data_IF_849594364083
#
_entry.id   IF_849594364083
#
_cell.length_a   1.000
_cell.length_b   1.000
_cell.length_c   1.000
_cell.angle_alpha   90.00
_cell.angle_beta   90.00
_cell.angle_gamma   90.00
#
_symmetry.space_group_name_H-M   'P 1'
#
loop_
_entity.id
_entity.type
_entity.pdbx_description
1 polymer ?
#
# COMPACT_ATOMS: atom_id res chain seq x y z
N UNK A 1 -33.86 64.89 -6.65
CA UNK A 1 -32.95 64.14 -7.53
C UNK A 1 -31.82 64.14 -6.85
N UNK A 2 -31.28 62.61 -6.86
CA UNK A 2 -30.78 61.43 -5.46
C UNK A 2 -29.66 61.79 -4.77
N UNK A 3 -29.61 60.97 -3.78
CA UNK A 3 -28.20 60.88 -3.08
C UNK A 3 -27.55 59.29 -3.93
N UNK A 4 -26.38 59.75 -4.19
CA UNK A 4 -25.38 58.49 -4.10
C UNK A 4 -23.75 59.28 -3.52
N UNK A 5 -23.14 58.08 -2.82
CA UNK A 5 -22.13 58.23 -2.34
C UNK A 5 -21.03 58.48 -1.54
N UNK A 6 -21.27 58.39 0.00
CA UNK A 6 -20.46 57.37 0.09
C UNK A 6 -18.68 57.91 0.55
N UNK A 7 -18.60 57.86 1.63
CA UNK A 7 -17.16 57.43 2.36
C UNK A 7 -15.96 58.00 2.62
N UNK A 8 -15.90 58.64 3.66
CA UNK A 8 -14.31 58.98 4.11
C UNK A 8 -14.04 59.18 5.58
N UNK A 9 -13.50 57.82 6.20
CA UNK A 9 -12.53 57.96 7.32
C UNK A 9 -11.67 56.47 7.50
N UNK A 10 -10.76 57.50 7.41
CA UNK A 10 -9.31 56.64 8.11
C UNK A 10 -9.71 56.02 9.33
N UNK A 11 -9.47 54.84 10.08
CA UNK A 11 -8.21 55.05 10.97
C UNK A 11 -7.54 53.28 10.84
N UNK A 12 -6.18 53.31 11.47
CA UNK A 12 -5.41 52.46 11.52
C UNK A 12 -6.22 51.95 12.65
N UNK A 13 -5.78 50.10 13.58
CA UNK A 13 -6.09 49.47 14.34
C UNK A 13 -5.30 48.10 13.84
N UNK A 14 -3.67 48.31 14.60
CA UNK A 14 -3.44 46.86 14.34
C UNK A 14 -3.70 46.04 15.46
N UNK A 15 -4.26 44.93 14.50
CA UNK A 15 -4.75 43.72 15.88
C UNK A 15 -3.96 42.38 14.69
N UNK A 16 -2.92 41.51 15.71
CA UNK A 16 -3.14 40.74 15.51
C UNK A 16 -3.86 39.70 15.54
N UNK A 17 -4.57 38.71 13.88
CA UNK A 17 -5.21 37.68 13.96
C UNK A 17 -4.36 36.76 13.25
N UNK A 18 -4.43 36.11 14.87
CA UNK A 18 -4.12 34.19 15.08
C UNK A 18 -5.40 34.01 13.89
N UNK A 19 -4.32 32.98 13.29
CA UNK A 19 -5.08 32.04 12.01
C UNK A 19 -5.69 31.07 12.97
N UNK A 20 -7.01 30.36 12.78
CA UNK A 20 -7.41 29.08 13.28
C UNK A 20 -7.03 28.04 13.00
N UNK A 21 -6.42 27.36 13.75
CA UNK A 21 -6.14 26.00 13.66
C UNK A 21 -7.56 25.08 13.17
N UNK A 22 -7.65 24.67 12.17
CA UNK A 22 -8.79 23.27 12.20
C UNK A 22 -8.11 22.30 11.23
N UNK A 23 -8.42 20.63 11.52
CA UNK A 23 -9.25 20.05 10.90
C UNK A 23 -9.16 19.79 9.65
N UNK A 24 -8.38 18.94 9.42
CA UNK A 24 -8.47 17.94 7.72
C UNK A 24 -6.93 16.80 7.85
N UNK A 25 -6.65 16.29 8.71
CA UNK A 25 -5.48 14.41 8.76
C UNK A 25 -6.74 14.14 8.56
N UNK A 26 -7.38 13.25 7.09
CA UNK A 26 -8.04 12.72 6.78
C UNK A 26 -6.54 11.43 5.72
N UNK A 27 -6.85 10.27 6.86
CA UNK A 27 -5.64 9.42 6.63
C UNK A 27 -5.48 9.45 5.00
N UNK A 28 -3.78 9.46 5.16
CA UNK A 28 -3.00 8.90 3.81
C UNK A 28 -3.01 7.56 4.11
N UNK A 29 -4.08 6.59 3.72
CA UNK A 29 -3.58 5.45 2.98
C UNK A 29 -2.80 5.53 2.29
N UNK A 30 -1.37 4.83 2.73
CA UNK A 30 -0.39 4.92 1.10
C UNK A 30 -0.13 5.02 0.22
N UNK A 31 0.21 6.19 -0.05
CA UNK A 31 -0.55 6.18 -1.96
C UNK A 31 0.80 5.38 -2.57
N UNK A 32 1.34 4.59 -3.40
CA UNK A 32 2.52 4.22 -3.66
C UNK A 32 3.21 5.13 -4.84
N UNK A 33 2.56 6.18 -5.22
CA UNK A 33 3.51 7.29 -5.75
C UNK A 33 2.67 8.52 -4.52
N UNK A 34 3.62 9.72 -4.74
CA UNK A 34 3.23 11.07 -4.50
C UNK A 34 2.78 11.49 -5.92
N UNK A 35 1.92 12.68 -6.10
CA UNK A 35 2.17 13.42 -7.08
C UNK A 35 3.18 13.77 -7.89
N UNK A 36 3.90 13.87 -7.27
CA UNK A 36 5.29 14.47 -8.04
C UNK A 36 6.18 13.40 -8.43
N UNK A 37 6.04 12.01 -7.88
CA UNK A 37 6.87 11.26 -8.19
C UNK A 37 5.79 10.61 -9.64
N UNK A 38 4.77 10.77 -9.85
CA UNK A 38 3.74 10.01 -10.89
C UNK A 38 4.18 11.25 -12.13
N UNK A 39 4.35 12.26 -11.88
CA UNK A 39 4.26 13.32 -13.15
C UNK A 39 5.82 13.13 -13.62
N UNK A 40 6.22 12.84 -12.89
CA UNK A 40 8.16 12.25 -13.58
C UNK A 40 7.89 10.84 -13.61
N UNK A 41 7.76 10.05 -13.63
CA UNK A 41 6.94 8.76 -14.23
C UNK A 41 6.12 8.87 -15.45
N UNK A 42 5.33 9.51 -15.47
CA UNK A 42 4.27 10.07 -16.76
C UNK A 42 5.39 10.58 -17.83
N UNK A 43 5.76 11.36 -17.70
CA UNK A 43 6.91 12.78 -18.44
C UNK A 43 8.08 11.49 -18.76
N UNK A 44 8.58 10.59 -18.25
CA UNK A 44 9.59 9.41 -18.55
C UNK A 44 8.87 8.92 -19.69
N UNK A 45 7.88 7.98 -19.33
CA UNK A 45 7.06 7.13 -20.38
C UNK A 45 6.82 8.20 -21.59
N UNK A 46 6.73 9.21 -21.86
CA UNK A 46 6.60 10.29 -22.86
C UNK A 46 7.70 10.25 -23.28
N UNK A 47 8.70 10.87 -22.68
CA UNK A 47 10.23 10.18 -23.32
C UNK A 47 10.37 9.26 -24.39
N UNK A 48 9.79 8.17 -23.73
CA UNK A 48 10.43 7.07 -24.21
C UNK A 48 9.39 7.10 -25.92
N UNK A 49 7.90 6.98 -25.83
CA UNK A 49 7.23 7.02 -27.06
C UNK A 49 5.82 8.16 -26.59
N UNK A 50 5.46 8.99 -27.48
CA UNK A 50 3.71 9.19 -27.43
C UNK A 50 2.86 8.50 -27.18
N UNK A 51 2.22 8.43 -26.11
CA UNK A 51 1.07 7.67 -25.81
C UNK A 51 -0.37 8.08 -25.50
N UNK A 52 -1.45 7.84 -25.66
CA UNK A 52 -2.59 8.48 -24.96
C UNK A 52 -2.77 7.92 -23.40
N UNK A 53 -3.47 8.73 -22.63
CA UNK A 53 -3.62 8.67 -21.38
C UNK A 53 -3.99 7.27 -21.24
N UNK A 54 -5.32 6.45 -21.47
CA UNK A 54 -5.23 4.88 -21.00
C UNK A 54 -3.96 3.65 -21.40
N UNK A 55 -3.29 4.21 -22.32
CA UNK A 55 -1.68 3.64 -22.82
C UNK A 55 -1.04 3.79 -21.22
N UNK A 56 -0.80 4.99 -21.29
CA UNK A 56 -0.35 4.93 -20.08
C UNK A 56 -1.09 3.99 -18.63
N UNK A 57 -1.88 4.13 -18.73
CA UNK A 57 -2.61 3.12 -17.51
C UNK A 57 -2.55 1.98 -17.59
N UNK A 58 -2.22 1.63 -19.15
CA UNK A 58 -2.06 -0.16 -19.31
C UNK A 58 -0.32 -0.86 -18.82
N UNK A 59 0.72 0.80 -19.75
CA UNK A 59 1.77 0.56 -19.27
C UNK A 59 2.31 0.54 -18.23
N UNK A 60 1.50 1.28 -17.01
CA UNK A 60 2.10 1.82 -15.69
C UNK A 60 1.64 0.33 -15.30
N UNK A 61 0.17 -0.47 -15.46
CA UNK A 61 -0.15 -1.58 -15.03
C UNK A 61 0.86 -2.68 -15.25
N UNK A 62 1.08 -3.03 -16.63
CA UNK A 62 2.18 -4.53 -17.02
C UNK A 62 3.74 -3.75 -16.40
N UNK A 63 4.08 -2.88 -16.04
CA UNK A 63 5.75 -2.39 -15.98
C UNK A 63 5.68 -2.43 -14.19
N UNK A 64 4.82 -2.73 -13.63
CA UNK A 64 4.11 -3.31 -12.63
C UNK A 64 3.83 -4.56 -12.31
N UNK A 65 3.87 -5.29 -12.95
CA UNK A 65 3.66 -6.81 -12.86
C UNK A 65 2.35 -6.66 -12.40
N UNK A 66 1.44 -6.00 -12.96
CA UNK A 66 -0.36 -5.90 -12.95
C UNK A 66 -0.67 -5.44 -10.39
N UNK A 67 0.56 -5.28 -10.30
CA UNK A 67 0.54 -5.14 -8.38
C UNK A 67 0.00 -3.72 -8.46
N UNK A 68 -0.12 -2.63 -9.50
CA UNK A 68 -0.50 -1.63 -8.91
C UNK A 68 -0.80 -0.54 -10.48
N UNK A 69 -2.00 -0.47 -10.41
CA UNK A 69 -2.86 0.63 -11.56
C UNK A 69 -3.63 1.42 -11.37
N UNK A 70 -3.19 2.91 -12.09
CA UNK A 70 -3.90 3.92 -11.70
C UNK A 70 -4.51 4.15 -12.02
N UNK A 71 -5.58 5.58 -11.23
CA UNK A 71 -7.17 5.50 -12.05
C UNK A 71 -6.99 6.31 -13.04
N UNK A 72 -7.77 6.85 -13.64
CA UNK A 72 -8.40 7.56 -14.86
C UNK A 72 -8.29 9.22 -14.08
N UNK A 73 -8.86 8.83 -12.96
CA UNK A 73 -9.18 10.46 -12.11
C UNK A 73 -7.58 10.55 -11.32
N UNK A 74 -6.52 9.94 -11.32
CA UNK A 74 -4.82 10.45 -10.67
C UNK A 74 -4.44 10.69 -12.24
N UNK A 75 -4.22 9.65 -13.65
CA UNK A 75 -3.75 10.37 -14.46
C UNK A 75 -4.45 11.28 -15.30
N UNK A 76 -5.56 11.62 -15.73
CA UNK A 76 -5.54 12.73 -16.18
C UNK A 76 -5.47 14.32 -15.93
N UNK A 77 -5.83 14.27 -14.48
CA UNK A 77 -5.38 15.79 -13.84
C UNK A 77 -3.51 15.93 -13.82
N UNK A 78 -3.00 15.04 -14.06
CA UNK A 78 -1.47 14.87 -14.06
C UNK A 78 -1.06 15.05 -15.31
N UNK A 79 -1.67 14.74 -16.47
CA UNK A 79 -1.43 14.96 -17.56
C UNK A 79 -2.19 16.38 -18.27
N UNK A 80 -3.33 16.56 -17.41
CA UNK A 80 -3.64 18.15 -17.84
C UNK A 80 -2.45 19.27 -16.78
N UNK A 81 -2.03 18.72 -15.64
CA UNK A 81 -0.77 19.47 -14.75
C UNK A 81 0.57 19.78 -15.87
N UNK A 82 0.97 18.42 -16.90
CA UNK A 82 2.37 18.30 -17.60
C UNK A 82 2.21 19.39 -18.60
N UNK A 83 1.01 19.42 -19.45
CA UNK A 83 0.00 20.22 -20.30
C UNK A 83 0.22 21.28 -20.06
N UNK A 84 -0.37 22.15 -18.54
CA UNK A 84 -0.28 23.34 -18.84
C UNK A 84 0.88 24.03 -17.96
N UNK A 85 1.67 23.51 -18.06
CA UNK A 85 2.98 23.34 -17.78
C UNK A 85 4.43 23.86 -18.73
N UNK A 86 3.51 23.28 -19.61
CA UNK A 86 4.41 23.23 -21.41
C UNK A 86 5.28 22.09 -21.13
N UNK A 87 5.47 20.97 -19.99
CA UNK A 87 6.13 19.97 -19.92
C UNK A 87 5.72 18.69 -21.43
N UNK A 88 4.55 18.80 -21.88
CA UNK A 88 4.25 17.84 -22.47
C UNK A 88 2.91 18.57 -23.15
N UNK A 89 2.79 18.39 -24.55
CA UNK A 89 2.17 18.48 -25.72
C UNK A 89 0.83 17.49 -26.19
N UNK A 90 -0.53 17.80 -26.44
CA UNK A 90 -1.56 16.96 -27.40
C UNK A 90 -1.68 17.32 -28.70
N UNK A 91 -1.38 16.14 -29.02
CA UNK A 91 -1.72 15.92 -30.50
C UNK A 91 -2.93 15.48 -30.71
N UNK A 92 -3.58 15.71 -31.55
CA UNK A 92 -5.19 15.46 -32.12
C UNK A 92 -5.16 14.35 -32.95
N UNK A 93 -5.07 13.42 -32.39
CA UNK A 93 -5.14 12.27 -33.92
C UNK A 93 -6.67 12.80 -34.94
N UNK A 94 -6.34 12.12 -35.89
CA UNK A 94 -8.03 11.31 -36.57
C UNK A 94 -8.87 10.77 -36.02
N UNK A 95 -9.88 10.74 -35.49
CA UNK A 95 -10.88 10.59 -34.11
C UNK A 95 -11.25 11.13 -33.15
N UNK A 96 -10.46 12.28 -32.67
CA UNK A 96 -10.45 13.21 -31.33
C UNK A 96 -9.66 12.98 -30.11
N UNK A 97 -8.90 11.77 -30.60
CA UNK A 97 -8.05 10.95 -29.25
C UNK A 97 -6.93 12.17 -29.12
N UNK A 98 -6.65 12.25 -28.16
CA UNK A 98 -5.59 13.25 -27.15
C UNK A 98 -4.44 12.32 -26.94
N UNK A 99 -3.35 12.32 -28.06
CA UNK A 99 -2.07 11.54 -27.59
C UNK A 99 -1.18 12.59 -27.52
N UNK A 100 -0.70 12.22 -26.13
CA UNK A 100 0.48 13.14 -25.24
C UNK A 100 2.10 12.68 -25.61
N UNK A 101 2.82 13.74 -26.05
CA UNK A 101 4.35 13.55 -26.37
C UNK A 101 4.96 14.87 -25.53
N UNK A 102 6.68 14.51 -25.22
CA UNK A 102 7.22 15.15 -24.47
C UNK A 102 7.70 16.76 -25.09
N UNK A 103 8.23 17.74 -24.56
CA UNK A 103 8.68 19.31 -25.24
C UNK A 103 9.82 19.03 -24.49
N UNK A 104 10.67 20.38 -25.10
CA UNK A 104 11.95 20.47 -24.80
C UNK A 104 11.92 20.83 -23.64
N UNK A 105 11.22 21.30 -22.64
CA UNK A 105 10.89 21.69 -21.57
C UNK A 105 10.81 20.67 -20.55
N UNK A 106 9.87 20.08 -21.13
CA UNK A 106 9.85 19.05 -20.30
C UNK A 106 10.87 17.73 -20.10
N UNK A 107 11.87 17.18 -21.03
CA UNK A 107 13.03 17.33 -21.35
C UNK A 107 14.33 17.50 -20.26
N UNK A 108 14.00 19.19 -20.18
CA UNK A 108 14.93 19.84 -19.45
C UNK A 108 14.49 19.32 -18.10
N UNK A 109 13.11 19.56 -17.51
CA UNK A 109 12.65 18.94 -16.03
C UNK A 109 12.69 17.87 -15.67
N UNK A 110 12.85 16.67 -17.04
CA UNK A 110 13.31 15.15 -16.20
C UNK A 110 14.35 15.04 -16.06
N UNK A 111 14.93 15.66 -16.52
CA UNK A 111 16.75 15.92 -16.64
C UNK A 111 17.31 16.74 -14.94
N UNK A 112 16.23 17.54 -14.48
CA UNK A 112 16.34 18.02 -13.20
C UNK A 112 15.84 17.23 -12.30
N UNK A 113 15.16 16.29 -12.69
CA UNK A 113 14.61 15.42 -12.09
C UNK A 113 14.91 13.78 -11.67
N UNK A 114 16.02 13.81 -12.21
CA UNK A 114 16.90 12.48 -12.25
C UNK A 114 16.95 11.94 -10.84
N UNK A 115 16.92 12.51 -10.37
CA UNK A 115 17.16 11.65 -8.50
C UNK A 115 15.89 11.28 -7.95
N UNK A 116 14.63 11.94 -8.52
CA UNK A 116 13.07 11.23 -8.51
C UNK A 116 12.75 9.67 -9.16
N UNK A 117 13.51 10.06 -10.52
CA UNK A 117 13.86 9.18 -11.49
C UNK A 117 14.74 7.86 -11.40
N UNK A 118 16.14 7.67 -10.16
CA UNK A 118 16.56 7.40 -10.02
C UNK A 118 16.21 6.25 -8.99
N UNK A 119 15.40 7.31 -8.02
CA UNK A 119 14.53 6.59 -7.23
C UNK A 119 13.47 5.39 -7.39
N UNK A 120 12.50 5.71 -8.50
CA UNK A 120 11.31 5.15 -8.89
C UNK A 120 12.35 3.99 -9.75
N UNK A 121 13.46 4.35 -10.40
CA UNK A 121 13.96 3.40 -10.69
C UNK A 121 14.28 2.31 -9.66
N UNK A 122 14.99 2.21 -8.66
CA UNK A 122 14.97 1.52 -7.83
C UNK A 122 13.78 1.17 -7.00
N UNK A 123 12.43 1.13 -6.93
CA UNK A 123 11.48 0.98 -7.17
C UNK A 123 10.95 -0.30 -7.79
N UNK A 124 11.55 0.08 -9.35
CA UNK A 124 10.98 -0.91 -10.30
C UNK A 124 11.99 -1.64 -11.06
N UNK A 125 13.02 -1.45 -10.64
CA UNK A 125 14.34 -2.76 -11.21
C UNK A 125 13.74 -3.96 -10.46
N UNK A 126 14.09 -4.84 -11.33
CA UNK A 126 13.69 -6.13 -11.27
C UNK A 126 12.91 -6.95 -10.35
N UNK A 127 11.58 -6.91 -9.64
CA UNK A 127 11.25 -8.11 -9.85
C UNK A 127 10.55 -8.89 -10.92
N UNK A 128 10.36 -8.38 -12.49
CA UNK A 128 10.66 -8.98 -13.68
C UNK A 128 11.25 -10.39 -13.63
N UNK A 129 10.55 -11.46 -13.91
CA UNK A 129 11.40 -12.86 -13.84
C UNK A 129 11.36 -13.88 -12.69
N UNK A 130 10.52 -13.85 -11.77
CA UNK A 130 10.11 -14.91 -11.01
C UNK A 130 9.04 -15.35 -12.22
N UNK A 131 9.57 -16.34 -13.21
CA UNK A 131 8.69 -17.31 -13.85
C UNK A 131 7.76 -17.85 -13.12
N UNK A 132 6.18 -17.58 -12.46
CA UNK A 132 6.06 -18.43 -11.76
C UNK A 132 5.96 -19.80 -11.86
N UNK A 133 6.59 -20.67 -11.02
CA UNK A 133 6.64 -22.01 -11.11
C UNK A 133 5.61 -22.61 -11.83
N UNK A 134 5.97 -23.50 -12.40
CA UNK A 134 5.40 -24.82 -13.45
C UNK A 134 4.12 -24.67 -12.47
N UNK A 135 4.13 -25.26 -11.61
CA UNK A 135 3.00 -26.04 -10.48
C UNK A 135 1.64 -24.86 -10.12
N UNK A 136 1.91 -23.69 -9.74
CA UNK A 136 1.62 -22.57 -9.83
C UNK A 136 0.91 -22.05 -11.16
N UNK A 137 1.20 -22.09 -12.22
CA UNK A 137 0.79 -21.67 -13.79
C UNK A 137 -0.28 -22.66 -13.91
N UNK A 138 0.01 -24.26 -13.73
CA UNK A 138 -1.10 -25.32 -13.99
C UNK A 138 -2.17 -25.27 -13.09
N UNK A 139 -2.20 -25.16 -11.59
CA UNK A 139 -3.51 -24.90 -10.87
C UNK A 139 -4.09 -23.59 -11.33
N UNK A 140 -3.43 -22.79 -11.88
CA UNK A 140 -4.36 -21.62 -11.98
C UNK A 140 -5.07 -21.51 -13.61
N UNK A 141 -4.41 -22.60 -14.53
CA UNK A 141 -4.99 -23.15 -15.36
C UNK A 141 -6.42 -23.94 -15.19
N UNK A 142 -6.28 -24.78 -14.35
CA UNK A 142 -7.11 -25.65 -13.93
C UNK A 142 -8.68 -24.73 -13.34
N UNK A 143 -7.90 -23.63 -12.64
CA UNK A 143 -9.11 -23.30 -11.84
C UNK A 143 -9.81 -22.22 -13.14
N UNK A 144 -8.82 -21.92 -13.91
CA UNK A 144 -9.88 -21.09 -15.55
C UNK A 144 -10.57 -22.53 -16.16
N UNK A 145 -10.03 -23.05 -16.22
CA UNK A 145 -10.91 -24.47 -17.21
C UNK A 145 -11.80 -24.77 -16.10
N UNK A 146 -12.44 -24.90 -14.66
CA UNK A 146 -12.89 -25.10 -14.32
C UNK A 146 -14.57 -24.28 -14.12
N UNK A 147 -13.49 -22.72 -14.31
CA UNK A 147 -14.83 -21.83 -14.49
C UNK A 147 -15.59 -21.62 -15.56
N UNK A 148 -14.30 -21.86 -17.01
CA UNK A 148 -14.94 -21.90 -18.51
C UNK A 148 -15.77 -23.30 -18.78
N UNK A 149 -15.76 -23.76 -18.18
CA UNK A 149 -16.33 -25.16 -18.29
C UNK A 149 -17.99 -25.05 -18.15
N UNK A 150 -18.74 -24.06 -17.33
CA UNK A 150 -20.08 -24.01 -17.46
C UNK A 150 -20.50 -22.55 -17.77
N UNK A 151 -19.61 -21.61 -18.47
CA UNK A 151 -20.34 -20.33 -18.96
C UNK A 151 -20.81 -20.37 -20.29
N UNK A 152 -19.97 -21.94 -20.92
CA UNK A 152 -20.50 -21.95 -22.31
C UNK A 152 -21.92 -22.32 -22.75
N UNK A 153 -22.57 -22.74 -21.37
CA UNK A 153 -24.10 -23.75 -21.47
C UNK A 153 -25.30 -23.00 -21.43
N UNK A 154 -24.80 -22.26 -19.91
CA UNK A 154 -26.43 -21.66 -19.42
C UNK A 154 -25.91 -20.37 -18.81
N UNK A 155 -26.60 -18.96 -18.73
CA UNK A 155 -26.66 -18.31 -17.47
C UNK A 155 -26.19 -18.96 -16.25
N UNK A 156 -25.26 -18.81 -15.39
CA UNK A 156 -25.27 -19.22 -13.97
C UNK A 156 -26.43 -18.44 -13.14
N UNK A 157 -26.91 -19.01 -12.34
CA UNK A 157 -27.53 -18.46 -11.27
C UNK A 157 -27.13 -17.00 -10.24
N UNK A 158 -27.61 -16.27 -9.58
CA UNK A 158 -26.99 -14.98 -9.17
C UNK A 158 -26.59 -15.39 -7.80
N UNK A 159 -26.88 -16.37 -7.00
CA UNK A 159 -26.42 -16.90 -6.02
C UNK A 159 -24.96 -17.94 -6.25
N UNK A 160 -25.24 -18.82 -6.88
CA UNK A 160 -23.74 -19.64 -7.94
C UNK A 160 -22.69 -18.61 -7.92
N UNK A 161 -22.78 -17.83 -8.89
CA UNK A 161 -21.60 -16.55 -9.49
C UNK A 161 -21.41 -15.58 -7.81
N UNK A 162 -21.99 -15.58 -7.01
CA UNK A 162 -21.92 -14.94 -5.48
C UNK A 162 -20.88 -15.79 -4.48
N UNK A 163 -21.31 -17.80 -4.98
CA UNK A 163 -20.89 -18.29 -4.33
C UNK A 163 -19.23 -18.92 -4.80
N UNK A 164 -19.58 -18.64 -6.21
CA UNK A 164 -18.10 -18.70 -6.73
C UNK A 164 -17.02 -17.90 -6.83
N UNK A 165 -17.47 -16.31 -6.63
CA UNK A 165 -16.83 -14.97 -6.28
C UNK A 165 -15.96 -15.33 -4.46
N UNK A 166 -17.25 -15.62 -4.22
CA UNK A 166 -16.74 -15.74 -2.44
C UNK A 166 -15.59 -17.25 -2.31
N UNK A 167 -15.37 -18.04 -3.43
CA UNK A 167 -14.73 -19.74 -3.27
C UNK A 167 -13.02 -18.48 -3.99
N UNK A 168 -13.48 -17.75 -4.75
CA UNK A 168 -12.12 -17.29 -5.19
C UNK A 168 -11.46 -16.39 -4.38
N UNK A 169 -12.24 -15.70 -3.41
CA UNK A 169 -11.44 -14.54 -2.46
C UNK A 169 -10.98 -15.24 -1.28
N UNK A 170 -11.69 -16.38 -0.82
CA UNK A 170 -11.15 -17.45 0.40
C UNK A 170 -10.10 -17.72 0.13
N UNK A 171 -9.83 -18.28 -1.97
CA UNK A 171 -8.39 -18.61 -1.96
C UNK A 171 -7.12 -17.54 -1.74
N UNK A 172 -7.50 -16.20 -2.16
CA UNK A 172 -6.88 -15.23 -2.43
C UNK A 172 -6.64 -14.50 -1.11
N UNK A 173 -7.52 -14.56 -0.10
CA UNK A 173 -6.97 -14.55 1.49
C UNK A 173 -5.62 -15.11 1.70
N UNK A 174 -6.09 -16.35 1.02
CA UNK A 174 -5.02 -17.54 1.66
C UNK A 174 -3.83 -17.57 1.33
N UNK A 175 -3.46 -17.09 -0.04
CA UNK A 175 -2.62 -17.18 -0.71
C UNK A 175 -2.10 -15.51 0.15
N UNK A 176 -2.62 -14.55 0.25
CA UNK A 176 -2.18 -13.26 0.32
C UNK A 176 -1.67 -13.23 1.86
N UNK A 177 -2.00 -14.41 2.79
CA UNK A 177 -2.07 -14.73 4.23
C UNK A 177 0.12 -15.50 4.39
N UNK A 178 -0.07 -16.38 3.43
CA UNK A 178 0.72 -17.23 2.60
C UNK A 178 2.17 -16.11 2.39
N UNK A 179 1.81 -15.32 1.80
CA UNK A 179 2.80 -14.09 1.25
C UNK A 179 3.10 -13.30 2.17
N UNK A 180 2.29 -12.84 2.89
CA UNK A 180 2.45 -11.74 3.74
C UNK A 180 3.35 -12.37 5.59
N UNK A 181 3.26 -13.98 5.36
CA UNK A 181 3.81 -14.77 6.41
C UNK A 181 5.37 -14.71 6.07
N UNK A 182 6.42 -13.94 6.99
CA UNK A 182 7.63 -14.07 6.28
C UNK A 182 8.07 -15.17 6.03
N UNK A 183 8.75 -15.30 5.04
CA UNK A 183 9.88 -16.84 4.64
C UNK A 183 11.14 -16.54 6.21
N UNK A 184 11.11 -17.35 7.07
CA UNK A 184 12.44 -16.90 7.56
C UNK A 184 13.51 -16.97 6.51
N UNK A 185 14.24 -15.97 6.70
CA UNK A 185 15.43 -15.31 5.87
C UNK A 185 16.26 -16.24 5.85
N UNK A 186 17.06 -16.84 5.34
CA UNK A 186 18.02 -18.30 5.77
C UNK A 186 18.76 -17.63 7.00
N UNK A 187 19.53 -18.18 7.70
CA UNK A 187 19.84 -18.10 9.04
C UNK A 187 19.57 -16.69 10.04
N UNK A 188 18.35 -16.94 10.10
CA UNK A 188 17.21 -16.12 11.23
C UNK A 188 16.65 -17.19 12.29
N UNK A 189 16.40 -17.89 12.90
CA UNK A 189 15.37 -18.41 13.75
C UNK A 189 14.10 -17.50 14.24
N UNK A 190 13.01 -18.58 14.00
CA UNK A 190 11.78 -17.64 14.16
C UNK A 190 10.85 -18.42 15.13
N UNK A 191 10.24 -17.54 15.78
CA UNK A 191 9.07 -18.24 16.75
C UNK A 191 7.69 -17.70 16.65
N UNK A 192 6.68 -18.56 16.37
CA UNK A 192 5.61 -17.97 15.81
C UNK A 192 4.58 -18.50 17.29
N UNK A 193 3.41 -17.61 18.20
CA UNK A 193 2.76 -17.88 18.61
C UNK A 193 0.89 -17.78 18.67
N UNK A 194 0.41 -18.33 18.37
CA UNK A 194 -1.06 -18.34 18.24
C UNK A 194 -1.48 -18.56 19.57
N UNK A 195 -2.29 -17.16 19.63
CA UNK A 195 -3.06 -16.76 20.93
C UNK A 195 -4.70 -16.41 20.63
N UNK A 196 -5.65 -17.67 20.83
CA UNK A 196 -6.98 -17.60 20.96
C UNK A 196 -7.36 -16.62 21.84
N UNK A 197 -8.40 -15.73 21.46
CA UNK A 197 -8.68 -14.56 22.41
C UNK A 197 -9.61 -13.79 21.44
N UNK A 198 -10.72 -13.45 22.03
CA UNK A 198 -11.72 -12.49 21.11
C UNK A 198 -11.23 -10.92 21.60
N UNK A 199 -10.28 -10.69 22.37
CA UNK A 199 -9.39 -9.31 22.57
C UNK A 199 -8.13 -9.19 21.71
N UNK A 200 -8.34 -10.04 20.71
CA UNK A 200 -6.64 -9.61 20.20
C UNK A 200 -6.32 -7.78 19.55
N UNK A 201 -7.08 -7.38 19.01
CA UNK A 201 -6.88 -5.97 18.81
C UNK A 201 -6.63 -4.91 20.15
N UNK A 202 -7.12 -5.44 21.02
CA UNK A 202 -6.65 -4.40 22.24
C UNK A 202 -5.25 -5.28 22.97
N UNK A 203 -4.67 -6.43 23.00
CA UNK A 203 -3.33 -6.79 23.28
C UNK A 203 -2.28 -6.55 22.52
N UNK A 204 -3.01 -6.52 21.01
CA UNK A 204 -2.10 -5.38 19.95
C UNK A 204 -1.77 -3.73 20.36
N UNK A 205 -2.30 -3.35 20.62
CA UNK A 205 -2.56 -2.05 20.57
C UNK A 205 -1.74 -1.38 22.30
N UNK A 206 -1.91 -2.66 23.09
CA UNK A 206 -0.80 -2.47 24.39
C UNK A 206 0.31 -2.78 24.03
N UNK A 207 0.63 -3.41 23.54
CA UNK A 207 1.76 -4.07 23.23
C UNK A 207 2.62 -2.76 22.10
N UNK A 208 1.97 -2.57 21.50
CA UNK A 208 2.07 -1.32 20.47
C UNK A 208 2.82 -0.30 21.31
N UNK A 209 1.64 0.59 22.21
CA UNK A 209 1.93 1.03 23.01
C UNK A 209 2.84 1.15 23.95
N UNK A 210 3.06 -0.10 24.52
CA UNK A 210 4.03 -0.33 25.34
C UNK A 210 5.67 -0.07 24.83
N UNK A 211 5.73 -0.36 23.87
CA UNK A 211 7.16 -0.38 23.34
C UNK A 211 6.92 0.98 22.41
N UNK A 212 6.66 1.49 22.40
CA UNK A 212 6.60 2.98 21.43
C UNK A 212 7.33 4.05 22.22
N UNK A 213 7.21 4.01 23.68
CA UNK A 213 8.44 4.64 24.17
C UNK A 213 10.13 4.40 23.98
N UNK A 214 10.43 2.94 23.42
CA UNK A 214 11.58 2.28 23.77
C UNK A 214 12.23 2.08 21.93
N UNK A 215 10.89 2.08 21.41
CA UNK A 215 11.57 1.32 19.82
C UNK A 215 10.79 2.53 18.92
N UNK A 216 10.41 2.90 17.87
CA UNK A 216 9.93 2.85 16.86
C UNK A 216 8.79 1.85 16.60
N UNK A 217 7.96 2.30 16.36
CA UNK A 217 6.63 0.78 16.36
C UNK A 217 5.84 1.68 15.18
N UNK A 218 5.47 0.64 14.19
CA UNK A 218 4.74 0.79 12.80
C UNK A 218 3.51 -0.19 13.54
N UNK A 219 2.34 0.63 13.50
CA UNK A 219 1.26 -0.40 13.47
C UNK A 219 0.11 0.29 13.33
N UNK A 220 -0.81 -0.72 12.30
CA UNK A 220 -2.31 -0.44 11.87
C UNK A 220 -3.45 -0.98 12.34
N UNK A 221 -4.40 -1.30 12.33
CA UNK A 221 -6.12 -1.40 13.14
C UNK A 221 -5.83 -2.92 13.35
N UNK A 222 -5.07 -3.93 12.30
CA UNK A 222 -5.18 -5.51 12.50
C UNK A 222 -3.58 -5.62 13.18
N UNK A 223 -2.48 -4.73 12.52
CA UNK A 223 -0.80 -5.80 12.55
C UNK A 223 -0.06 -4.46 13.49
N UNK A 224 0.61 -4.94 13.76
CA UNK A 224 1.44 -4.17 14.82
C UNK A 224 3.02 -4.78 14.70
N UNK A 225 3.89 -4.13 14.44
CA UNK A 225 5.89 -4.31 14.24
C UNK A 225 6.47 -3.30 14.90
N UNK A 226 7.43 -4.13 15.62
CA UNK A 226 8.69 -3.25 16.28
C UNK A 226 9.53 -3.82 16.56
N UNK A 227 11.22 -3.58 16.33
CA UNK A 227 11.89 -3.91 16.70
C UNK A 227 12.86 -3.88 18.17
N UNK A 228 13.12 -4.84 18.67
CA UNK A 228 14.08 -4.74 19.80
C UNK A 228 15.33 -4.89 19.94
N UNK A 229 15.84 -4.94 20.88
CA UNK A 229 17.46 -5.18 20.70
C UNK A 229 18.10 -6.52 20.02
N UNK A 230 17.36 -7.16 20.09
CA UNK A 230 17.78 -8.73 19.90
C UNK A 230 16.85 -9.81 19.07
N UNK A 231 15.59 -8.48 18.48
CA UNK A 231 15.05 -9.36 16.87
C UNK A 231 13.98 -8.72 16.81
N UNK A 232 13.00 -8.95 15.52
CA UNK A 232 12.40 -8.27 15.49
C UNK A 232 10.69 -8.61 15.82
N UNK A 233 9.61 -7.92 16.03
CA UNK A 233 8.16 -8.54 16.53
C UNK A 233 7.60 -8.44 15.67
N UNK A 234 6.47 -9.09 15.64
CA UNK A 234 5.34 -8.71 14.52
C UNK A 234 4.22 -9.83 15.23
N UNK A 235 2.96 -8.48 15.55
CA UNK A 235 1.93 -8.98 15.76
C UNK A 235 0.82 -8.98 14.78
N UNK A 236 0.06 -9.84 14.80
CA UNK A 236 -1.24 -9.77 13.41
C UNK A 236 -2.09 -10.55 14.35
N UNK A 237 -3.44 -9.57 13.75
CA UNK A 237 -4.84 -9.49 14.91
C UNK A 237 -5.36 -10.58 13.74
N UNK A 238 -6.05 -11.81 13.85
CA UNK A 238 -7.25 -12.46 13.40
C UNK A 238 -8.67 -12.38 13.83
N UNK A 239 -9.48 -13.24 13.48
CA UNK A 239 -10.78 -12.86 13.67
C UNK A 239 -11.30 -13.14 15.16
N UNK A 240 -10.06 -14.11 15.89
CA UNK A 240 -10.49 -14.55 17.15
C UNK A 240 -8.90 -14.76 17.73
N UNK A 241 -8.32 -14.22 17.42
CA UNK A 241 -6.56 -14.89 17.66
C UNK A 241 -5.56 -13.49 17.40
N UNK A 242 -4.26 -13.47 18.33
CA UNK A 242 -3.42 -12.65 18.17
C UNK A 242 -2.17 -13.80 17.92
N UNK A 243 -1.54 -13.14 16.26
CA UNK A 243 -0.29 -14.06 16.21
C UNK A 243 0.64 -13.18 16.34
N UNK A 244 1.58 -13.48 16.98
CA UNK A 244 2.94 -13.15 17.45
C UNK A 244 3.77 -13.97 16.47
N UNK A 245 4.98 -12.99 16.10
CA UNK A 245 5.76 -13.68 15.05
C UNK A 245 7.04 -12.65 15.77
N UNK A 246 7.74 -14.03 16.06
CA UNK A 246 9.55 -13.45 16.42
C UNK A 246 10.78 -13.66 15.26
N UNK A 247 11.35 -13.23 15.03
CA UNK A 247 12.60 -13.36 14.20
C UNK A 247 13.74 -12.77 15.05
N UNK A 248 14.72 -13.32 15.05
CA UNK A 248 16.16 -13.46 15.60
C UNK A 248 17.31 -14.15 15.12
N UNK A 249 18.66 -13.77 15.14
CA UNK A 249 19.88 -14.68 14.55
C UNK A 249 20.12 -15.41 15.40
N UNK A 250 19.84 -15.21 16.36
CA UNK A 250 19.98 -16.56 17.58
C UNK A 250 18.95 -16.87 17.96
N UNK A 251 18.98 -18.38 18.58
CA UNK A 251 18.58 -19.11 19.16
C UNK A 251 17.94 -18.74 20.64
N UNK A 252 18.77 -18.30 21.04
CA UNK A 252 18.99 -17.96 22.54
C UNK A 252 18.18 -16.07 22.80
N UNK A 253 18.79 -15.65 21.84
CA UNK A 253 17.61 -14.29 21.58
C UNK A 253 16.00 -14.68 21.60
N UNK A 254 15.77 -15.78 20.35
CA UNK A 254 14.34 -15.90 20.39
C UNK A 254 14.01 -16.52 21.53
N UNK A 255 14.66 -16.96 22.50
CA UNK A 255 14.09 -17.52 23.62
C UNK A 255 14.13 -16.55 24.80
N UNK A 256 14.85 -16.11 24.84
CA UNK A 256 14.35 -14.51 25.63
C UNK A 256 13.52 -13.41 24.98
N UNK A 257 13.24 -13.43 23.81
CA UNK A 257 12.51 -12.23 23.24
C UNK A 257 10.66 -13.07 23.77
N UNK A 258 10.64 -14.44 23.64
CA UNK A 258 9.58 -15.59 24.09
C UNK A 258 9.45 -14.78 25.94
N UNK A 259 10.20 -14.89 26.25
CA UNK A 259 10.15 -14.69 27.40
C UNK A 259 9.66 -12.97 27.86
N UNK A 260 9.77 -12.19 27.20
CA UNK A 260 10.06 -10.39 27.47
C UNK A 260 8.66 -10.65 27.18
N UNK A 261 8.00 -11.08 25.88
CA UNK A 261 6.46 -10.48 25.34
C UNK A 261 5.55 -12.05 26.53
N UNK A 262 6.04 -12.79 27.07
CA UNK A 262 5.16 -13.53 27.85
C UNK A 262 4.56 -12.79 29.02
N UNK A 263 5.79 -11.75 29.70
CA UNK A 263 5.33 -11.22 30.87
C UNK A 263 4.65 -10.08 30.50
N UNK A 264 4.95 -9.34 29.05
CA UNK A 264 4.16 -8.42 28.92
C UNK A 264 2.75 -8.76 28.73
N UNK A 265 2.36 -9.76 27.95
CA UNK A 265 1.05 -10.84 27.70
C UNK A 265 0.42 -10.99 29.48
N UNK A 266 0.82 -11.09 30.15
CA UNK A 266 0.82 -11.58 31.65
C UNK A 266 0.28 -10.50 32.65
N UNK A 267 0.96 -9.89 32.44
CA UNK A 267 0.93 -8.31 32.85
C UNK A 267 -0.35 -7.17 31.95
N UNK A 268 -0.63 -7.67 30.94
CA UNK A 268 -1.79 -7.22 29.88
C UNK A 268 -3.27 -8.17 30.36
N UNK A 269 -3.01 -9.12 30.68
CA UNK A 269 -3.82 -9.97 30.61
C UNK A 269 -4.50 -10.46 32.01
N UNK A 270 -4.60 -9.47 32.79
CA UNK A 270 -4.71 -9.95 34.21
C UNK A 270 -6.49 -9.84 34.56
N UNK A 271 -7.41 -9.76 33.15
CA UNK A 271 -8.84 -10.39 33.50
C UNK A 271 -8.87 -11.85 32.75
N UNK A 272 -7.61 -12.03 31.79
CA UNK A 272 -8.24 -13.37 30.31
C UNK A 272 -6.39 -14.36 30.72
N UNK A 273 -6.93 -15.34 31.12
CA UNK A 273 -6.10 -16.54 30.84
C UNK A 273 -5.54 -16.91 29.59
N UNK A 274 -4.33 -16.59 28.42
CA UNK A 274 -4.16 -16.83 27.25
C UNK A 274 -3.20 -17.84 27.30
N UNK A 275 -3.56 -19.08 26.55
CA UNK A 275 -2.53 -20.67 26.33
C UNK A 275 -1.93 -19.53 25.25
N UNK A 276 -0.58 -19.86 25.77
CA UNK A 276 0.91 -19.03 24.60
C UNK A 276 1.40 -20.33 24.44
N UNK A 277 1.82 -20.84 23.08
CA UNK A 277 2.49 -21.65 23.00
C UNK A 277 3.61 -21.30 21.38
N UNK A 278 4.30 -21.30 21.70
CA UNK A 278 5.66 -21.20 20.84
C UNK A 278 5.96 -22.00 19.62
N UNK A 279 6.09 -21.96 18.11
CA UNK A 279 6.77 -22.57 17.43
C UNK A 279 7.39 -22.27 16.85
N UNK A 280 8.21 -22.82 17.34
CA UNK A 280 10.31 -22.57 16.70
C UNK A 280 10.28 -23.23 15.14
N UNK A 281 10.70 -22.24 14.32
CA UNK A 281 11.02 -22.72 13.19
C UNK A 281 12.44 -22.19 12.29
#
# INVERSE_FOLDING_TARGET
MEQTQRSGKKSADTKTLTVPQNAGQTGRRGRVFDYGELRVLLLAMLSEQPSHGYELIHDIKERFGGLYKPSPGVIYPTLTWLYDRNYAVIDLEKGGRKRYSITDEGQAWLTANQSVMDMLKSRVAPQANRVSPPVMVEAMDHLKRALSLRIKYEPLPAGMIDSLAQAIHLAAERIEHLLTTPVPAEGLHSSIAHITTPNAPRFMRRLCSHFQHRTPVVSDENSGQFRLSIGDVRLDVLDNALQITLTASETDDLAEMETILERHLAEAAVRETLDIRWQRS
#
